data_IF_891929327731
#
_entry.id   IF_891929327731
#
_cell.length_a   1.000
_cell.length_b   1.000
_cell.length_c   1.000
_cell.angle_alpha   90.00
_cell.angle_beta   90.00
_cell.angle_gamma   90.00
#
_symmetry.space_group_name_H-M   'P 1'
#
loop_
_entity.id
_entity.type
_entity.pdbx_description
1 polymer ?
#
# COMPACT_ATOMS: atom_id res chain seq x y z
N UNK A 1 3.26 -2.20 13.25
CA UNK A 1 3.28 -0.75 11.81
C UNK A 1 3.72 0.31 12.32
N UNK A 2 2.79 0.42 13.05
CA UNK A 2 3.30 2.17 13.10
C UNK A 2 4.30 3.13 13.24
N UNK A 3 4.86 2.14 14.36
CA UNK A 3 6.35 3.01 15.03
C UNK A 3 7.77 3.13 14.02
N UNK A 4 7.60 1.62 13.04
CA UNK A 4 8.49 1.65 11.63
C UNK A 4 8.00 3.02 10.75
N UNK A 5 6.71 3.20 10.71
CA UNK A 5 6.13 4.19 9.62
C UNK A 5 6.99 5.66 9.95
N UNK A 6 6.35 5.70 11.44
CA UNK A 6 6.48 6.87 12.18
C UNK A 6 8.22 7.21 11.46
N UNK A 7 9.04 6.56 11.99
CA UNK A 7 10.56 6.25 11.90
C UNK A 7 10.77 6.69 10.46
N UNK A 8 10.47 6.25 9.78
CA UNK A 8 10.89 6.00 8.19
C UNK A 8 10.07 7.67 7.52
N UNK A 9 8.88 8.05 8.08
CA UNK A 9 9.30 9.34 7.67
C UNK A 9 9.80 10.14 8.34
N UNK A 10 9.62 10.28 9.76
CA UNK A 10 11.03 11.25 10.22
C UNK A 10 13.02 11.27 9.22
N UNK A 11 12.81 10.17 9.55
CA UNK A 11 13.94 9.99 8.79
C UNK A 11 14.41 10.65 7.31
N UNK A 12 13.24 10.05 6.13
CA UNK A 12 13.19 10.62 5.17
C UNK A 12 12.78 12.42 5.24
N UNK A 13 11.76 12.56 6.35
CA UNK A 13 11.81 14.50 6.36
C UNK A 13 13.14 15.00 6.48
N UNK A 14 13.83 14.28 7.14
CA UNK A 14 14.85 14.88 7.63
C UNK A 14 16.16 14.73 6.72
N UNK A 15 16.45 13.76 5.48
CA UNK A 15 16.95 14.14 4.27
C UNK A 15 17.04 14.85 3.75
N UNK A 16 15.50 15.02 3.08
CA UNK A 16 14.80 16.05 1.83
C UNK A 16 15.17 17.41 2.79
N UNK A 17 14.90 17.31 4.05
CA UNK A 17 15.26 18.87 4.76
C UNK A 17 16.60 18.98 4.57
N UNK A 18 17.92 18.46 4.57
CA UNK A 18 18.94 19.04 4.84
C UNK A 18 19.34 19.15 3.26
N UNK A 19 18.94 18.20 2.44
CA UNK A 19 19.14 18.41 1.11
C UNK A 19 18.83 19.53 0.36
N UNK A 20 17.36 19.91 0.75
CA UNK A 20 16.68 20.94 0.13
C UNK A 20 15.88 20.30 -1.13
N UNK A 21 15.23 20.99 -1.69
CA UNK A 21 14.06 20.29 -2.71
C UNK A 21 14.87 20.83 -4.08
N UNK A 22 15.26 19.48 -4.84
CA UNK A 22 16.74 19.54 -6.31
C UNK A 22 15.49 20.50 -6.99
N UNK A 23 16.09 20.91 -7.79
CA UNK A 23 15.92 21.91 -9.23
C UNK A 23 16.58 21.67 -10.27
N UNK A 24 17.16 20.01 -10.66
CA UNK A 24 17.73 19.53 -11.50
C UNK A 24 17.84 17.84 -11.56
N UNK A 25 17.99 17.44 -12.80
CA UNK A 25 18.30 15.75 -12.49
C UNK A 25 19.23 15.24 -11.35
N UNK A 26 20.80 15.93 -11.36
CA UNK A 26 21.39 15.98 -10.93
C UNK A 26 21.30 15.57 -8.78
N UNK A 27 20.25 16.62 -8.74
CA UNK A 27 20.18 16.70 -7.35
C UNK A 27 19.11 15.73 -7.23
N UNK A 28 18.25 15.75 -7.94
CA UNK A 28 17.56 14.13 -8.10
C UNK A 28 18.14 13.00 -7.80
N UNK A 29 18.81 12.84 -8.56
CA UNK A 29 19.86 11.78 -8.49
C UNK A 29 20.61 11.42 -7.14
N UNK A 30 21.37 12.53 -6.86
CA UNK A 30 21.96 12.96 -5.30
C UNK A 30 20.96 12.56 -4.25
N UNK A 31 19.77 13.26 -4.09
CA UNK A 31 18.73 13.05 -3.12
C UNK A 31 18.41 11.59 -3.17
N UNK A 32 18.40 11.01 -4.20
CA UNK A 32 18.27 9.64 -4.27
C UNK A 32 18.84 8.38 -3.82
N UNK A 33 20.19 8.65 -3.98
CA UNK A 33 21.79 7.92 -2.96
C UNK A 33 21.49 8.15 -2.13
N UNK A 34 20.63 9.14 -1.46
CA UNK A 34 20.84 9.38 0.12
C UNK A 34 19.68 8.56 0.71
N UNK A 35 18.33 8.33 -0.55
CA UNK A 35 17.22 7.63 0.13
C UNK A 35 17.36 6.69 -0.06
N UNK A 36 17.98 5.69 -1.18
CA UNK A 36 18.12 4.99 -1.15
C UNK A 36 18.14 3.58 -0.16
N UNK A 37 19.18 3.63 0.85
CA UNK A 37 19.39 2.98 1.76
C UNK A 37 18.16 2.71 3.20
N UNK A 38 17.48 3.74 3.37
CA UNK A 38 16.86 4.20 4.15
C UNK A 38 15.47 3.51 3.43
N UNK A 39 14.93 3.56 1.91
CA UNK A 39 13.93 2.77 1.37
C UNK A 39 14.07 0.87 1.71
N UNK A 40 15.36 0.86 1.36
CA UNK A 40 16.08 -0.70 1.29
C UNK A 40 16.12 -1.09 2.98
N UNK A 41 15.94 -0.37 3.98
CA UNK A 41 16.42 -0.68 5.20
C UNK A 41 14.30 -0.94 6.25
N UNK A 42 13.55 0.19 5.19
CA UNK A 42 12.51 -0.48 5.84
C UNK A 42 11.76 -1.24 5.04
N UNK A 43 12.32 -1.35 3.48
CA UNK A 43 11.84 -2.72 3.08
C UNK A 43 11.79 -4.40 3.69
N UNK A 44 13.37 -4.33 3.99
CA UNK A 44 13.43 -5.50 4.54
C UNK A 44 12.60 -5.59 6.64
N UNK A 45 12.14 -4.47 6.58
CA UNK A 45 11.68 -4.26 8.00
C UNK A 45 10.46 -4.99 8.17
N UNK A 46 9.65 -4.52 6.72
CA UNK A 46 8.18 -4.54 6.21
C UNK A 46 7.95 -6.14 5.40
N UNK A 47 8.94 -6.55 4.90
CA UNK A 47 9.01 -7.69 4.34
C UNK A 47 9.00 -8.81 5.64
N UNK A 48 10.02 -8.26 6.82
CA UNK A 48 10.04 -9.31 8.01
C UNK A 48 9.05 -9.06 9.13
N UNK A 49 8.11 -8.28 9.13
CA UNK A 49 6.66 -8.20 9.33
C UNK A 49 5.42 -9.11 8.99
N UNK A 50 5.45 -8.91 7.83
CA UNK A 50 4.54 -9.57 6.97
C UNK A 50 4.79 -11.05 6.84
N UNK A 51 5.95 -11.38 6.93
CA UNK A 51 6.27 -12.93 6.78
C UNK A 51 6.17 -13.15 8.39
N UNK A 52 6.08 -12.60 9.27
CA UNK A 52 6.18 -12.79 10.59
C UNK A 52 4.70 -12.83 10.98
N UNK A 53 3.84 -12.29 10.65
CA UNK A 53 2.73 -12.35 10.93
C UNK A 53 1.97 -13.60 9.75
N UNK A 54 2.09 -13.88 8.49
CA UNK A 54 1.36 -14.38 7.94
C UNK A 54 1.48 -16.00 8.47
N UNK A 55 3.33 -16.23 9.24
CA UNK A 55 3.43 -17.69 10.24
C UNK A 55 3.22 -18.42 11.00
N UNK A 56 2.46 -16.43 11.66
CA UNK A 56 1.94 -17.06 12.70
C UNK A 56 0.48 -17.33 12.28
N UNK A 57 -0.37 -16.51 11.19
CA UNK A 57 -1.76 -16.85 11.41
C UNK A 57 -2.08 -18.68 10.46
N UNK A 58 -0.89 -19.14 10.04
CA UNK A 58 -0.73 -19.82 9.68
C UNK A 58 -0.62 -21.36 10.68
N UNK A 59 0.30 -20.96 11.65
CA UNK A 59 0.19 -21.49 12.80
C UNK A 59 -1.01 -21.72 13.63
N UNK A 60 -1.75 -20.92 13.86
CA UNK A 60 -2.79 -20.40 14.54
C UNK A 60 -4.12 -21.58 13.65
N UNK A 61 -3.76 -22.17 12.47
CA UNK A 61 -4.62 -22.87 11.66
C UNK A 61 -4.04 -24.13 12.25
N UNK A 62 -2.79 -24.63 12.71
CA UNK A 62 -2.04 -25.50 12.51
C UNK A 62 -1.04 -26.16 11.45
N UNK A 63 -0.85 -24.90 10.98
CA UNK A 63 0.05 -24.95 9.36
C UNK A 63 0.86 -24.79 8.94
N UNK A 64 2.46 -24.83 8.02
CA UNK A 64 3.50 -24.50 7.71
C UNK A 64 3.44 -23.61 7.04
N UNK A 65 3.96 -22.67 6.65
CA UNK A 65 3.90 -22.17 5.42
C UNK A 65 5.78 -21.73 5.03
N UNK A 66 6.20 -21.79 3.90
CA UNK A 66 7.51 -21.27 3.56
C UNK A 66 7.13 -19.66 2.59
N UNK A 67 7.50 -18.79 3.48
CA UNK A 67 7.37 -17.47 2.71
C UNK A 67 8.62 -17.63 1.21
N UNK A 68 7.84 -17.24 0.56
CA UNK A 68 8.36 -15.71 -0.59
C UNK A 68 9.85 -15.43 -0.17
N UNK A 69 10.93 -15.76 -1.45
CA UNK A 69 11.89 -14.52 -0.92
C UNK A 69 12.04 -13.22 -1.37
N UNK A 70 12.51 -12.18 -0.54
CA UNK A 70 11.95 -10.56 -1.00
C UNK A 70 12.22 -10.09 -2.12
N UNK A 71 11.69 -9.58 -2.95
CA UNK A 71 11.50 -9.19 -4.70
C UNK A 71 13.07 -7.93 -4.06
N UNK A 72 13.72 -7.99 -5.42
CA UNK A 72 14.78 -6.85 -5.33
C UNK A 72 14.08 -5.41 -5.36
N UNK A 73 15.17 -4.82 -5.06
CA UNK A 73 14.42 -3.06 -5.26
C UNK A 73 15.58 -2.37 -6.12
N UNK A 74 15.11 -1.87 -7.44
CA UNK A 74 15.86 -0.96 -8.21
C UNK A 74 16.26 0.42 -8.20
N UNK A 75 16.95 0.58 -7.98
CA UNK A 75 17.21 2.00 -7.90
C UNK A 75 16.77 2.88 -8.50
N UNK A 76 16.55 2.59 -9.64
CA UNK A 76 15.54 3.25 -10.64
C UNK A 76 14.27 4.15 -9.75
N UNK A 77 13.77 3.18 -8.76
CA UNK A 77 12.58 3.54 -8.61
C UNK A 77 12.94 4.76 -7.34
N UNK A 78 13.51 4.53 -6.77
CA UNK A 78 14.07 5.44 -6.00
C UNK A 78 13.81 6.96 -6.83
N UNK A 79 14.46 6.95 -7.88
CA UNK A 79 15.15 8.30 -8.37
C UNK A 79 13.41 8.86 -9.02
N UNK A 80 12.99 7.77 -9.70
CA UNK A 80 11.48 7.98 -10.58
C UNK A 80 10.19 9.06 -9.36
N UNK A 81 10.69 8.52 -8.01
CA UNK A 81 9.85 8.96 -6.84
C UNK A 81 10.32 10.06 -6.87
N UNK A 82 11.68 10.55 -7.02
CA UNK A 82 12.13 12.15 -6.07
C UNK A 82 11.50 12.80 -7.60
N UNK A 83 11.77 12.47 -9.03
CA UNK A 83 11.72 13.09 -10.16
C UNK A 83 10.35 13.71 -10.12
N UNK A 84 9.42 12.45 -9.87
CA UNK A 84 8.10 12.87 -10.00
C UNK A 84 7.11 13.68 -9.23
N UNK A 85 7.76 13.56 -7.66
CA UNK A 85 6.97 14.53 -6.56
C UNK A 85 7.52 15.96 -6.48
N UNK A 86 8.90 15.97 -6.85
CA UNK A 86 9.35 17.56 -7.87
C UNK A 86 8.86 18.36 -8.96
N UNK A 87 8.04 17.23 -9.40
CA UNK A 87 6.90 18.16 -11.01
C UNK A 87 7.85 17.77 -12.24
N UNK A 88 9.07 17.16 -12.17
CA UNK A 88 9.57 16.78 -13.64
C UNK A 88 8.81 15.39 -14.14
N UNK A 89 7.99 15.70 -15.15
CA UNK A 89 7.73 14.18 -15.95
C UNK A 89 6.39 14.12 -15.73
N UNK A 90 5.64 13.09 -16.48
CA UNK A 90 3.99 12.81 -16.31
C UNK A 90 3.36 12.90 -14.91
N UNK A 91 2.36 13.64 -15.22
CA UNK A 91 1.34 13.96 -13.94
C UNK A 91 1.20 12.71 -13.47
N UNK A 92 1.11 12.66 -11.76
CA UNK A 92 0.51 11.64 -11.08
C UNK A 92 -0.92 11.18 -11.46
N UNK A 93 -1.66 10.20 -11.82
CA UNK A 93 -2.76 9.45 -11.60
C UNK A 93 -3.63 10.34 -10.92
N UNK A 94 -4.71 11.04 -11.14
CA UNK A 94 -5.24 11.96 -10.64
C UNK A 94 -6.57 11.02 -9.42
N UNK A 95 -6.49 9.65 -8.94
CA UNK A 95 -6.83 9.09 -7.94
C UNK A 95 -7.09 9.95 -6.49
N UNK A 96 -7.45 10.77 -6.42
CA UNK A 96 -8.20 11.63 -4.84
C UNK A 96 -8.05 10.41 -4.06
N UNK A 97 -6.95 10.80 -2.86
CA UNK A 97 -6.84 9.91 -1.52
C UNK A 97 -7.91 10.46 -0.98
N UNK A 98 -8.70 9.90 -0.68
CA UNK A 98 -10.32 10.69 -0.07
C UNK A 98 -10.37 10.52 1.51
N UNK A 99 -9.14 10.10 2.23
CA UNK A 99 -8.82 9.84 3.71
C UNK A 99 -7.39 10.59 3.72
N UNK A 100 -7.05 11.59 3.06
CA UNK A 100 -5.73 11.79 3.79
C UNK A 100 -6.35 12.96 5.27
N UNK A 101 -5.36 13.53 6.21
CA UNK A 101 -5.93 14.53 7.34
C UNK A 101 -5.97 15.94 6.66
N UNK A 102 -6.94 16.76 6.73
CA UNK A 102 -7.07 17.96 6.15
C UNK A 102 -6.01 18.90 5.81
N UNK A 103 -4.47 18.49 6.56
CA UNK A 103 -4.00 19.46 6.53
C UNK A 103 -2.58 18.40 5.19
N UNK A 104 -2.63 17.19 5.56
CA UNK A 104 -2.01 16.58 3.90
C UNK A 104 -2.85 16.74 2.88
N UNK A 105 -4.08 16.53 2.72
CA UNK A 105 -4.99 16.88 0.94
C UNK A 105 -4.83 17.99 0.83
N UNK A 106 -4.58 19.75 2.26
CA UNK A 106 -4.49 20.88 1.20
C UNK A 106 -3.14 20.90 0.49
N UNK A 107 -1.94 20.30 1.24
CA UNK A 107 -0.89 20.64 0.19
C UNK A 107 -0.47 19.86 -0.75
N UNK A 108 -1.40 18.73 -0.92
CA UNK A 108 -1.42 17.60 -2.66
C UNK A 108 -2.08 18.43 -3.47
N UNK A 109 -3.38 18.98 -3.31
CA UNK A 109 -4.14 19.69 -4.38
C UNK A 109 -3.31 20.71 -4.99
N UNK A 110 -2.21 21.75 -4.75
CA UNK A 110 -2.11 22.27 -5.43
C UNK A 110 -0.87 22.02 -6.17
N UNK A 111 -0.83 21.72 -7.83
CA UNK A 111 0.50 21.29 -8.30
C UNK A 111 1.18 22.63 -8.69
N UNK A 112 2.44 22.77 -7.53
CA UNK A 112 3.69 23.91 -8.21
C UNK A 112 4.69 22.75 -8.49
N UNK A 113 5.32 23.15 -9.63
CA UNK A 113 5.76 22.39 -10.07
C UNK A 113 7.28 22.93 -9.31
N UNK A 114 7.35 22.29 -8.18
CA UNK A 114 8.70 22.02 -7.36
C UNK A 114 10.08 22.45 -7.96
N UNK A 115 10.88 21.95 -8.69
CA UNK A 115 11.97 22.23 -9.69
C UNK A 115 12.25 23.50 -10.31
N UNK A 116 11.17 24.22 -10.38
CA UNK A 116 11.52 25.77 -10.98
C UNK A 116 11.09 26.58 -10.26
N UNK A 117 10.58 26.02 -8.71
CA UNK A 117 9.95 27.17 -7.46
C UNK A 117 10.92 26.41 -6.24
N UNK A 118 11.73 25.99 -6.21
CA UNK A 118 12.49 25.37 -5.51
C UNK A 118 12.77 25.99 -3.68
N UNK A 119 12.54 27.47 -3.46
CA UNK A 119 12.85 28.71 -2.94
C UNK A 119 10.83 28.81 -2.41
N UNK A 120 10.17 28.81 -2.83
CA UNK A 120 8.46 28.75 -3.19
C UNK A 120 8.14 28.57 -1.86
N UNK A 121 7.28 29.17 -0.74
CA UNK A 121 6.69 29.01 0.38
C UNK A 121 6.23 27.62 0.48
N UNK A 122 6.34 26.55 1.40
CA UNK A 122 5.51 25.66 1.50
C UNK A 122 5.82 23.90 0.38
N UNK A 123 6.92 24.46 -0.52
CA UNK A 123 7.24 23.90 -1.29
C UNK A 123 8.16 22.65 -0.93
N UNK A 124 8.78 23.01 0.16
CA UNK A 124 10.33 21.52 0.51
C UNK A 124 8.77 20.98 1.55
N UNK A 125 7.51 20.55 2.05
CA UNK A 125 6.85 20.69 2.58
C UNK A 125 5.92 19.55 2.00
N UNK A 126 5.73 19.97 0.79
CA UNK A 126 4.94 19.38 -0.28
C UNK A 126 5.89 18.26 -1.34
N UNK A 127 7.18 18.31 -1.31
CA UNK A 127 7.90 17.28 -1.61
C UNK A 127 7.94 16.50 -0.68
N UNK A 128 8.59 16.91 0.76
CA UNK A 128 8.62 15.84 1.76
C UNK A 128 7.45 14.85 1.96
N UNK A 129 6.05 15.38 1.76
CA UNK A 129 4.88 14.67 1.64
C UNK A 129 4.93 13.84 0.49
N UNK A 130 4.86 14.10 -0.47
CA UNK A 130 4.88 13.47 -1.72
C UNK A 130 5.86 11.94 -1.87
N UNK A 131 7.24 12.55 -1.78
CA UNK A 131 8.52 11.55 -1.25
C UNK A 131 8.01 10.21 -0.57
N UNK A 132 7.61 11.09 0.78
CA UNK A 132 7.49 10.19 1.78
C UNK A 132 6.17 9.18 1.76
N UNK A 133 5.25 9.57 0.81
CA UNK A 133 3.89 9.09 0.55
C UNK A 133 4.61 7.50 -0.21
N UNK A 134 5.48 8.25 -1.41
CA UNK A 134 5.52 7.20 -2.93
C UNK A 134 6.82 6.39 -1.46
N UNK A 135 8.17 6.27 -0.87
CA UNK A 135 8.47 5.62 -0.43
C UNK A 135 8.03 4.39 0.32
N UNK A 136 7.33 5.23 1.45
CA UNK A 136 6.22 4.13 2.13
C UNK A 136 5.60 3.08 1.54
N UNK A 137 4.58 3.74 0.40
CA UNK A 137 4.19 2.30 -0.71
C UNK A 137 5.26 1.72 -1.15
N UNK A 138 6.50 2.13 -1.59
CA UNK A 138 7.77 1.08 -1.85
C UNK A 138 8.02 0.37 -0.55
N UNK A 139 8.21 0.56 0.53
CA UNK A 139 8.78 -0.18 1.98
C UNK A 139 7.79 -1.33 1.96
N UNK A 140 6.25 -0.94 2.12
CA UNK A 140 5.52 -2.02 2.49
C UNK A 140 4.95 -2.98 1.58
N UNK A 141 5.22 -2.67 -0.24
CA UNK A 141 4.96 -3.52 -1.31
C UNK A 141 6.33 -4.46 -0.79
N UNK A 142 7.27 -4.43 0.00
CA UNK A 142 8.30 -5.67 -0.12
C UNK A 142 7.39 -6.75 0.62
N UNK A 143 6.79 -6.36 1.90
CA UNK A 143 5.78 -7.93 2.66
C UNK A 143 4.72 -8.45 1.76
N UNK A 144 4.42 -7.08 0.95
CA UNK A 144 2.51 -7.36 0.44
C UNK A 144 2.95 -8.41 -1.28
N UNK A 145 4.44 -7.80 -1.50
CA UNK A 145 4.61 -8.89 -2.37
C UNK A 145 4.93 -10.49 -2.09
N UNK A 146 5.83 -10.51 -1.12
CA UNK A 146 5.72 -12.13 -0.16
C UNK A 146 4.96 -12.77 0.25
N UNK A 147 3.93 -11.77 0.51
CA UNK A 147 2.41 -12.62 0.92
C UNK A 147 1.50 -13.18 -0.43
N UNK A 148 1.93 -12.21 -1.55
CA UNK A 148 1.10 -12.37 -2.91
C UNK A 148 1.84 -13.77 -3.42
N UNK A 149 3.47 -13.49 -2.98
CA UNK A 149 4.19 -14.73 -4.08
C UNK A 149 4.12 -16.49 -3.20
N UNK A 150 3.55 -15.61 -2.14
CA UNK A 150 3.41 -16.99 -0.96
C UNK A 150 2.19 -18.08 -1.19
N UNK A 151 1.50 -16.99 -1.45
CA UNK A 151 0.20 -17.50 -2.25
C UNK A 151 0.24 -18.58 -3.41
N UNK A 152 1.04 -17.59 -4.23
CA UNK A 152 0.88 -18.29 -5.82
C UNK A 152 1.58 -19.54 -5.45
N UNK A 153 3.00 -19.42 -4.86
CA UNK A 153 3.62 -20.48 -4.40
C UNK A 153 2.78 -21.94 -4.16
N UNK A 154 2.03 -21.48 -3.27
CA UNK A 154 0.62 -22.47 -2.97
C UNK A 154 1.56 -23.45 -1.58
N UNK A 155 2.93 -23.63 -1.26
CA UNK A 155 3.60 -24.70 -0.55
C UNK A 155 3.20 -24.46 0.91
N UNK A 156 2.10 -24.62 1.49
CA UNK A 156 1.32 -24.53 2.74
C UNK A 156 1.61 -26.07 3.00
N UNK A 157 1.56 -26.75 4.09
CA UNK A 157 1.61 -28.32 4.67
C UNK A 157 0.97 -27.95 6.07
N UNK A 158 0.09 -29.00 6.53
CA UNK A 158 -0.20 -29.96 7.59
C UNK A 158 1.31 -29.68 8.85
N UNK A 159 1.04 -29.41 10.10
CA UNK A 159 1.91 -29.03 10.60
C UNK A 159 2.69 -30.10 11.40
N UNK A 160 1.51 -30.90 11.52
CA UNK A 160 1.82 -32.46 12.20
C UNK A 160 2.19 -33.38 11.41
N UNK A 161 1.22 -33.37 9.89
CA UNK A 161 1.09 -34.56 9.36
C UNK A 161 2.87 -33.96 8.27
N UNK A 162 3.11 -33.18 8.27
CA UNK A 162 4.16 -32.94 7.12
C UNK A 162 3.93 -32.59 5.77
N UNK A 163 2.67 -32.67 5.52
CA UNK A 163 2.13 -33.16 4.12
C UNK A 163 0.93 -31.84 3.93
N UNK A 164 1.22 -31.67 2.25
CA UNK A 164 0.43 -30.47 1.23
C UNK A 164 -0.83 -30.62 2.30
N UNK A 165 -1.56 -29.33 2.26
CA UNK A 165 -2.93 -29.03 2.27
C UNK A 165 -3.82 -29.27 0.91
N UNK A 166 -4.71 -30.28 0.81
CA UNK A 166 -5.35 -30.53 0.00
C UNK A 166 -6.83 -29.26 -0.64
N UNK A 167 -6.19 -27.63 -0.18
CA UNK A 167 -7.28 -26.52 0.16
C UNK A 167 -6.32 -25.55 -0.83
N UNK A 168 -7.02 -24.42 -1.91
CA UNK A 168 -6.33 -23.57 -2.38
C UNK A 168 -5.67 -22.05 -1.70
N UNK A 169 -4.72 -21.93 -1.56
CA UNK A 169 -3.84 -20.83 -1.00
C UNK A 169 -3.92 -19.98 -1.89
N UNK A 170 -4.47 -18.57 -1.33
CA UNK A 170 -4.62 -16.98 -1.80
C UNK A 170 -4.28 -16.19 -1.31
N UNK A 171 -4.35 -14.78 -1.49
CA UNK A 171 -4.47 -13.76 -0.56
C UNK A 171 -5.08 -12.88 -0.48
N UNK A 172 -5.93 -12.30 0.74
CA UNK A 172 -6.87 -11.18 0.50
C UNK A 172 -6.03 -9.66 0.95
N UNK A 173 -6.61 -8.31 0.52
CA UNK A 173 -6.20 -7.53 0.70
C UNK A 173 -6.66 -7.21 2.38
N UNK A 174 -5.92 -6.49 2.82
CA UNK A 174 -6.68 -6.15 4.48
C UNK A 174 -7.06 -4.57 5.01
N UNK A 175 -7.23 -3.41 4.65
CA UNK A 175 -7.56 -2.04 5.36
C UNK A 175 -7.18 -2.12 6.47
N UNK A 176 -6.10 -1.10 6.60
CA UNK A 176 -6.03 -1.14 8.52
C UNK A 176 -6.95 0.35 9.12
N UNK A 177 -7.66 0.94 8.42
CA UNK A 177 -8.81 1.87 8.83
C UNK A 177 -7.97 3.18 8.74
N UNK A 178 -6.85 3.43 8.53
CA UNK A 178 -6.08 4.73 8.54
C UNK A 178 -5.82 5.89 7.40
N UNK A 179 -5.45 5.08 6.90
CA UNK A 179 -5.11 5.55 5.55
C UNK A 179 -5.53 4.90 4.24
N UNK A 180 -7.25 5.11 3.87
CA UNK A 180 -7.80 4.10 3.31
C UNK A 180 -7.96 4.73 1.53
N UNK A 181 -7.76 4.19 0.87
CA UNK A 181 -7.64 4.87 -0.53
C UNK A 181 -9.18 4.13 -1.22
N UNK A 182 -9.97 4.88 -1.76
CA UNK A 182 -11.50 4.20 -2.37
C UNK A 182 -10.83 2.80 -3.18
N UNK A 183 -9.85 2.60 -3.71
CA UNK A 183 -9.21 1.57 -5.09
C UNK A 183 -9.06 0.56 -4.14
N UNK A 184 -8.05 0.33 -3.00
CA UNK A 184 -7.31 -0.52 -2.71
C UNK A 184 -8.50 -0.95 -1.51
N UNK A 185 -9.45 -0.30 -1.18
CA UNK A 185 -11.05 -0.93 -0.55
C UNK A 185 -11.51 -1.45 -1.45
N UNK A 186 -11.61 -1.01 -2.49
CA UNK A 186 -12.68 -1.63 -3.63
C UNK A 186 -11.47 -3.02 -4.00
N UNK A 187 -10.28 -3.23 -3.84
CA UNK A 187 -9.57 -4.85 -4.65
C UNK A 187 -10.10 -5.59 -2.74
N UNK A 188 -10.14 -4.63 -1.86
CA UNK A 188 -9.89 -5.90 -0.73
C UNK A 188 -11.71 -6.34 -0.77
N UNK A 189 -13.06 -5.51 -1.51
CA UNK A 189 -14.13 -5.72 -1.20
C UNK A 189 -14.32 -7.20 -2.34
N UNK A 190 -13.42 -7.38 -2.65
CA UNK A 190 -13.28 -9.14 -3.55
C UNK A 190 -12.97 -10.09 -2.92
N UNK A 191 -12.65 -10.11 -1.75
CA UNK A 191 -11.89 -11.16 -0.84
C UNK A 191 -10.88 -11.66 -1.35
N UNK A 192 -10.67 -12.70 -1.07
CA UNK A 192 -9.43 -13.73 -1.23
C UNK A 192 -8.96 -13.99 -2.92
N UNK A 193 -7.80 -13.60 -3.72
CA UNK A 193 -7.43 -14.02 -4.86
C UNK A 193 -7.14 -15.58 -4.79
N UNK A 194 -7.52 -16.99 -5.23
CA UNK A 194 -7.12 -17.81 -5.16
C UNK A 194 -6.75 -18.18 -6.44
N UNK A 195 -6.74 -17.89 -7.57
CA UNK A 195 -6.27 -18.23 -9.01
C UNK A 195 -5.60 -16.83 -9.85
N UNK A 196 -4.86 -16.66 -10.49
CA UNK A 196 -4.66 -15.79 -11.87
C UNK A 196 -6.17 -15.36 -12.16
N UNK A 197 -6.93 -14.82 -11.67
CA UNK A 197 -8.51 -14.60 -12.00
C UNK A 197 -7.82 -12.78 -12.67
N UNK A 198 -9.51 -12.47 -13.20
CA UNK A 198 -9.35 -11.21 -14.02
C UNK A 198 -8.39 -9.59 -12.96
N UNK A 199 -7.83 -9.44 -11.88
CA UNK A 199 -7.54 -8.89 -10.75
C UNK A 199 -5.94 -9.06 -11.04
N UNK A 200 -5.45 -9.97 -11.28
CA UNK A 200 -3.96 -10.13 -11.73
C UNK A 200 -3.69 -9.71 -13.31
N UNK A 201 -4.79 -10.30 -13.72
CA UNK A 201 -4.72 -10.24 -15.40
C UNK A 201 -4.93 -8.70 -16.02
N UNK A 202 -4.76 -7.52 -15.55
CA UNK A 202 -4.51 -6.17 -15.32
C UNK A 202 -3.50 -5.65 -14.17
N UNK A 203 -2.38 -5.30 -14.56
CA UNK A 203 -1.21 -4.46 -14.74
C UNK A 203 -1.96 -3.81 -12.81
N UNK A 204 -3.08 -3.62 -12.92
CA UNK A 204 -3.52 -2.62 -12.01
C UNK A 204 -3.77 -3.09 -10.68
N UNK A 205 -4.13 -4.44 -10.05
CA UNK A 205 -4.58 -5.44 -9.24
C UNK A 205 -3.79 -5.63 -8.16
N UNK A 206 -2.65 -5.28 -8.96
CA UNK A 206 -1.37 -5.55 -8.15
C UNK A 206 -0.84 -4.34 -7.22
N UNK A 207 -1.10 -2.90 -8.22
CA UNK A 207 -0.61 -2.04 -7.96
C UNK A 207 -1.18 -1.35 -6.69
N UNK A 208 -0.54 -0.68 -5.63
CA UNK A 208 -0.60 0.14 -4.74
C UNK A 208 -0.51 1.29 -4.57
N UNK A 209 -1.67 2.66 -4.52
CA UNK A 209 -1.39 4.13 -4.65
C UNK A 209 -0.83 4.68 -2.99
N UNK A 210 -0.11 5.17 -3.44
CA UNK A 210 0.92 6.50 -2.18
C UNK A 210 -0.45 6.67 -0.77
N UNK A 211 -0.06 6.44 0.26
CA UNK A 211 -1.02 7.14 1.42
C UNK A 211 -1.88 5.90 1.50
N UNK A 212 -1.34 4.60 1.26
CA UNK A 212 -2.89 3.93 1.60
C UNK A 212 -1.87 2.77 2.36
N UNK A 213 -2.67 2.53 4.07
CA UNK A 213 -1.83 1.44 4.62
C UNK A 213 -2.13 0.22 4.23
N UNK A 214 -3.23 -0.57 3.41
CA UNK A 214 -3.52 -2.04 3.38
C UNK A 214 -2.28 -2.64 3.06
N UNK A 215 -2.87 -3.91 3.67
CA UNK A 215 -1.69 -5.16 3.32
C UNK A 215 -2.78 -6.14 3.08
N UNK A 216 -1.21 -7.18 2.24
CA UNK A 216 -1.63 -8.16 2.15
C UNK A 216 -1.52 -9.33 3.17
N UNK A 217 -2.77 -10.80 3.45
CA UNK A 217 -3.20 -11.64 3.87
C UNK A 217 -3.00 -13.01 3.17
N UNK A 218 -2.12 -13.60 3.72
CA UNK A 218 -2.28 -15.61 3.57
C UNK A 218 -3.75 -15.73 3.47
N UNK A 219 -4.60 -16.41 2.60
CA UNK A 219 -5.83 -17.19 2.66
C UNK A 219 -5.69 -18.51 2.77
N UNK A 220 -5.83 -19.26 3.29
CA UNK A 220 -6.17 -20.73 2.90
C UNK A 220 -7.71 -21.16 2.91
N UNK A 221 -8.53 -21.79 1.73
CA UNK A 221 -9.82 -21.90 1.38
C UNK A 221 -10.28 -22.39 2.56
N UNK A 222 -11.84 -22.36 2.91
CA UNK A 222 -12.54 -22.62 3.70
C UNK A 222 -12.11 -22.67 5.18
N UNK A 223 -11.08 -21.61 5.40
CA UNK A 223 -10.34 -21.36 7.09
C UNK A 223 -10.96 -19.84 7.27
N UNK A 224 -10.78 -19.70 8.60
CA UNK A 224 -11.02 -18.82 9.13
C UNK A 224 -9.34 -17.39 8.92
N UNK A 225 -10.13 -16.32 8.01
CA UNK A 225 -8.25 -15.07 8.01
C UNK A 225 -8.68 -13.84 8.87
N UNK A 226 -7.63 -13.34 8.81
CA UNK A 226 -7.71 -11.81 9.46
C UNK A 226 -8.52 -11.03 8.82
N UNK A 227 -9.70 -9.85 9.36
CA UNK A 227 -9.79 -9.15 8.14
C UNK A 227 -11.21 -9.29 7.38
N UNK A 228 -11.84 -10.29 7.71
CA UNK A 228 -13.20 -11.61 7.01
C UNK A 228 -13.92 -10.80 7.28
N UNK A 229 -14.43 -10.60 8.31
CA UNK A 229 -15.22 -9.58 8.35
C UNK A 229 -15.07 -8.16 7.89
N UNK A 230 -13.93 -7.31 7.76
CA UNK A 230 -14.08 -6.25 7.01
C UNK A 230 -14.09 -6.17 5.79
N UNK A 231 -13.65 -7.11 5.36
CA UNK A 231 -14.14 -7.72 3.74
C UNK A 231 -15.70 -7.78 3.61
N UNK A 232 -15.90 -7.70 4.06
CA UNK A 232 -17.60 -9.01 4.08
C UNK A 232 -18.35 -7.16 4.13
N UNK A 233 -17.59 -6.13 5.18
CA UNK A 233 -18.35 -4.85 4.81
C UNK A 233 -17.98 -4.28 4.17
N UNK A 234 -16.64 -4.33 3.71
CA UNK A 234 -16.59 -3.71 1.82
C UNK A 234 -17.39 -4.19 0.56
N UNK A 235 -17.65 -5.28 0.76
CA UNK A 235 -17.93 -6.30 -0.35
C UNK A 235 -19.79 -5.28 0.11
N UNK A 236 -20.34 -4.92 1.19
CA UNK A 236 -21.86 -4.37 0.47
C UNK A 236 -21.55 -3.11 0.65
N UNK A 237 -20.58 -1.89 0.60
CA UNK A 237 -20.56 -1.12 0.39
C UNK A 237 -20.17 -0.84 -0.88
N UNK A 238 -19.16 -1.25 -1.25
CA UNK A 238 -18.96 -1.66 -2.89
C UNK A 238 -20.05 -1.96 -3.69
N UNK A 239 -20.89 -3.42 -3.02
CA UNK A 239 -21.94 -3.42 -4.07
C UNK A 239 -23.07 -2.24 -3.87
N UNK A 240 -23.57 -1.70 -3.06
CA UNK A 240 -24.55 -0.70 -3.00
C UNK A 240 -23.77 0.71 -3.75
N UNK A 241 -22.77 0.98 -3.79
CA UNK A 241 -21.92 2.19 -4.06
C UNK A 241 -22.08 1.57 -5.74
N UNK A 242 -22.06 0.20 -6.36
CA UNK A 242 -22.26 0.08 -8.04
C UNK A 242 -23.86 0.25 -8.29
N UNK A 243 -24.78 0.05 -7.39
CA UNK A 243 -26.10 -0.97 -7.61
C UNK A 243 -27.30 0.72 -7.81
N UNK A 244 -26.10 1.39 -6.72
CA UNK A 244 -27.68 2.72 -6.61
C UNK A 244 -27.03 3.91 -7.20
N UNK A 245 -27.14 3.62 -8.64
CA UNK A 245 -26.66 4.94 -9.91
C UNK A 245 -27.61 6.38 -10.24
N UNK A 246 -26.66 7.16 -9.55
CA UNK A 246 -27.39 8.42 -10.40
C UNK A 246 -26.48 8.54 -11.30
N UNK A 247 -26.98 9.12 -12.47
CA UNK A 247 -25.86 9.29 -13.15
C UNK A 247 -24.90 10.45 -13.73
N UNK A 248 -25.03 10.92 -12.50
CA UNK A 248 -23.90 12.55 -12.20
C UNK A 248 -22.83 11.96 -11.57
N UNK A 249 -22.67 10.89 -10.78
CA UNK A 249 -21.53 10.09 -10.03
C UNK A 249 -20.84 9.29 -10.09
N UNK A 250 -19.20 9.30 -10.21
CA UNK A 250 -18.24 8.27 -10.58
C UNK A 250 -18.51 7.39 -9.00
N UNK A 251 -18.80 6.01 -9.71
CA UNK A 251 -18.62 5.10 -8.35
C UNK A 251 -17.52 5.09 -7.16
N UNK A 252 -16.42 5.29 -7.95
CA UNK A 252 -15.34 5.64 -6.82
C UNK A 252 -15.92 6.41 -5.73
N UNK A 253 -16.30 7.53 -6.24
CA UNK A 253 -16.70 8.98 -5.37
C UNK A 253 -17.61 8.55 -4.55
N UNK A 254 -18.51 7.90 -4.92
CA UNK A 254 -19.90 7.62 -4.18
C UNK A 254 -18.90 6.40 -2.93
N UNK A 255 -18.48 5.43 -3.28
CA UNK A 255 -17.50 4.38 -2.59
C UNK A 255 -16.81 5.17 -1.43
N UNK A 256 -16.30 5.81 -1.66
CA UNK A 256 -15.17 7.26 -1.06
C UNK A 256 -15.70 7.61 -0.13
N UNK A 257 -17.26 8.14 -0.05
CA UNK A 257 -17.95 8.93 0.72
C UNK A 257 -18.81 7.79 1.41
N UNK A 258 -18.86 6.75 0.86
CA UNK A 258 -19.43 5.40 1.93
C UNK A 258 -18.24 5.19 2.55
N UNK A 259 -17.17 4.92 2.45
CA UNK A 259 -16.24 4.69 3.18
C UNK A 259 -15.70 5.72 4.58
N UNK A 260 -16.21 6.26 4.19
CA UNK A 260 -16.25 7.29 5.16
C UNK A 260 -17.34 7.95 6.08
N UNK A 261 -18.79 7.45 5.84
CA UNK A 261 -19.41 7.73 6.53
C UNK A 261 -20.59 6.55 7.18
N UNK A 262 -19.48 4.81 6.41
CA UNK A 262 -20.20 3.88 7.02
C UNK A 262 -18.79 3.80 8.34
N UNK A 263 -19.36 2.79 8.97
CA UNK A 263 -18.76 2.09 9.84
C UNK A 263 -18.44 0.91 9.72
N UNK A 264 -16.93 0.59 8.10
CA UNK A 264 -16.61 -0.02 7.35
C UNK A 264 -15.41 -0.70 8.57
N UNK A 265 -14.47 0.43 9.47
CA UNK A 265 -13.46 -0.15 10.12
C UNK A 265 -13.14 0.56 11.19
N UNK A 266 -14.47 0.40 12.45
CA UNK A 266 -14.56 0.27 14.13
C UNK A 266 -13.47 -0.55 14.63
N UNK A 267 -13.62 -1.55 14.24
CA UNK A 267 -12.86 -2.86 14.40
C UNK A 267 -11.72 -3.36 14.13
N UNK A 268 -11.28 -2.72 13.34
CA UNK A 268 -9.93 -2.89 13.02
C UNK A 268 -9.11 -1.46 14.22
N UNK A 269 -9.28 -0.82 14.54
CA UNK A 269 -8.41 0.21 15.86
C UNK A 269 -8.28 -0.74 16.83
N UNK A 270 -7.03 -1.60 17.06
CA UNK A 270 -6.40 -2.08 18.04
C UNK A 270 -4.93 -2.04 17.56
#
# INVERSE_FOLDING_TARGET
MQDREKRMRREIAAIVTDHGVPDDTSGAVALSEKLQPVVEKYRREFYRADVAQMGSDMAALGLEVAPAKMRGYDAHATVDAITRAIGMGDKPSRMVIDLLDDVTGELVAESVAAFAFPNHPGVLDKVVARVTATLLRHARKAGRDAVADTARLGRVRDAALKRPIGKRIGYARVMTGRETCPWCAMLASRGPVYTEDTVTRRADGRRYHDGCDCRAVLVVENSPWEGEAAYKRLEREWRAATWDADPGETVFRRFGQRLRDGDVFADIAE
#
